data_IF_439981060544
#
_entry.id   IF_439981060544
#
_cell.length_a   1.000
_cell.length_b   1.000
_cell.length_c   1.000
_cell.angle_alpha   90.00
_cell.angle_beta   90.00
_cell.angle_gamma   90.00
#
_symmetry.space_group_name_H-M   'P 1'
#
loop_
_entity.id
_entity.type
_entity.pdbx_description
1 polymer ?
#
# COMPACT_ATOMS: atom_id res chain seq x y z
N UNK A 1 11.33 -10.17 -12.07
CA UNK A 1 11.61 -9.22 -11.26
C UNK A 1 10.78 -8.80 -10.08
N UNK A 2 10.79 -8.46 -9.10
CA UNK A 2 9.51 -7.96 -7.67
C UNK A 2 9.53 -6.61 -7.84
N UNK A 3 8.23 -6.74 -7.87
CA UNK A 3 7.87 -5.24 -8.03
C UNK A 3 8.52 -3.76 -7.22
N UNK A 4 8.84 -4.20 -6.01
CA UNK A 4 10.11 -3.35 -5.40
C UNK A 4 10.91 -2.45 -6.45
N UNK A 5 11.55 -3.64 -7.06
CA UNK A 5 12.52 -2.95 -8.02
C UNK A 5 12.22 -2.17 -9.22
N UNK A 6 11.17 -2.50 -9.52
CA UNK A 6 10.76 -1.59 -10.67
C UNK A 6 10.22 -0.44 -10.24
N UNK A 7 9.59 -0.26 -9.30
CA UNK A 7 9.40 1.04 -8.44
C UNK A 7 9.76 2.06 -8.62
N UNK A 8 9.13 3.41 -8.68
CA UNK A 8 10.12 4.62 -9.39
C UNK A 8 10.76 5.49 -7.32
N UNK A 9 11.79 5.46 -7.49
CA UNK A 9 12.08 6.64 -6.21
C UNK A 9 10.97 7.14 -5.69
N UNK A 10 10.85 7.75 -4.76
CA UNK A 10 10.20 9.16 -4.38
C UNK A 10 10.90 9.90 -3.57
N UNK A 11 11.20 11.11 -3.74
CA UNK A 11 11.82 11.94 -2.67
C UNK A 11 11.80 11.58 -1.20
N UNK A 12 10.72 11.20 -0.90
CA UNK A 12 10.31 10.86 1.19
C UNK A 12 10.98 9.45 1.43
N UNK A 13 11.80 8.96 0.26
CA UNK A 13 12.00 7.37 0.71
C UNK A 13 11.82 6.22 0.21
N UNK A 14 10.37 6.29 0.07
CA UNK A 14 9.88 5.24 -0.28
C UNK A 14 9.71 4.91 -2.28
N UNK A 15 9.27 4.09 -2.47
CA UNK A 15 8.83 4.56 -3.97
C UNK A 15 7.36 4.12 -4.19
N UNK A 16 7.34 4.49 -5.36
CA UNK A 16 5.71 4.75 -5.90
C UNK A 16 5.67 4.18 -6.97
N UNK A 17 4.43 2.88 -7.14
CA UNK A 17 3.39 1.98 -7.84
C UNK A 17 2.86 2.63 -8.35
N UNK A 18 2.25 2.52 -9.85
CA UNK A 18 0.85 2.55 -10.26
C UNK A 18 -0.12 0.86 -10.34
N UNK A 19 -1.31 1.36 -10.34
CA UNK A 19 -2.27 0.36 -10.53
C UNK A 19 -1.66 -0.67 -11.82
N UNK A 20 -1.00 -0.29 -13.10
CA UNK A 20 -1.11 -1.08 -14.00
C UNK A 20 0.31 -2.03 -13.22
N UNK A 21 1.39 -1.61 -12.65
CA UNK A 21 2.23 -2.58 -12.75
C UNK A 21 2.09 -3.46 -11.14
N UNK A 22 0.60 -3.80 -10.78
CA UNK A 22 0.61 -4.81 -9.68
C UNK A 22 -0.06 -5.61 -10.30
N UNK A 23 0.33 -6.97 -9.96
CA UNK A 23 -0.63 -8.06 -10.54
C UNK A 23 -0.82 -8.78 -9.25
N UNK A 24 -1.67 -9.53 -9.37
CA UNK A 24 -2.53 -10.38 -8.02
C UNK A 24 -2.49 -11.69 -8.84
N UNK A 25 -2.15 -12.67 -7.68
CA UNK A 25 -2.75 -12.24 -5.81
C UNK A 25 -0.84 -11.68 -6.04
N UNK A 26 -1.17 -10.97 -4.73
CA UNK A 26 0.13 -10.39 -4.39
C UNK A 26 1.19 -11.56 -3.87
N UNK A 27 2.15 -11.49 -4.91
CA UNK A 27 3.31 -12.59 -4.04
C UNK A 27 5.07 -13.05 -3.21
N UNK A 28 5.04 -11.59 -3.38
CA UNK A 28 6.45 -10.80 -2.91
C UNK A 28 6.56 -10.13 -1.99
N UNK A 29 5.01 -8.93 -2.07
CA UNK A 29 4.61 -8.16 -1.36
C UNK A 29 3.27 -8.36 -0.20
N UNK A 30 3.33 -7.75 0.69
CA UNK A 30 2.31 -7.23 1.58
C UNK A 30 1.40 -6.05 0.80
N UNK A 31 0.01 -6.11 1.19
CA UNK A 31 -0.97 -5.30 0.63
C UNK A 31 -1.84 -4.42 1.75
N UNK A 32 -0.93 -3.56 2.21
CA UNK A 32 -1.60 -2.78 3.62
C UNK A 32 -2.26 -0.92 3.40
N UNK A 33 -3.79 -1.31 3.19
CA UNK A 33 -4.75 -0.94 3.18
C UNK A 33 -5.02 0.06 4.78
N UNK A 34 -4.38 1.45 4.45
CA UNK A 34 -4.44 1.76 5.64
C UNK A 34 -5.69 3.32 5.67
N UNK A 35 -6.59 2.97 5.30
CA UNK A 35 -7.91 3.75 5.18
C UNK A 35 -8.62 3.32 6.97
N UNK A 36 -10.08 3.81 6.73
CA UNK A 36 -10.65 3.44 7.74
C UNK A 36 -11.59 2.10 7.84
N UNK A 37 -12.05 1.29 8.33
CA UNK A 37 -12.69 0.24 7.76
C UNK A 37 -14.43 0.11 7.17
N UNK A 38 -14.74 1.90 7.32
CA UNK A 38 -15.80 2.17 6.08
C UNK A 38 -16.19 2.11 4.99
N UNK A 39 -14.41 2.43 4.70
CA UNK A 39 -13.75 3.07 3.86
C UNK A 39 -13.24 1.27 2.60
N UNK A 40 -12.65 0.20 3.68
CA UNK A 40 -12.79 -0.52 2.99
C UNK A 40 -13.56 -2.03 2.70
N UNK A 41 -14.67 -1.79 3.71
CA UNK A 41 -15.71 -2.30 2.44
C UNK A 41 -17.06 -1.47 1.89
N UNK A 42 -16.57 -0.37 1.86
CA UNK A 42 -17.62 1.18 1.16
C UNK A 42 -17.49 1.16 -0.71
N UNK A 43 -17.83 1.82 -0.68
CA UNK A 43 -18.13 1.93 -2.34
C UNK A 43 -17.01 1.77 -3.17
N UNK A 44 -15.59 1.98 -2.94
CA UNK A 44 -14.51 1.64 -3.68
C UNK A 44 -13.91 0.39 -3.76
N UNK A 45 -14.61 -0.70 -2.51
CA UNK A 45 -13.88 -1.59 -1.62
C UNK A 45 -12.45 -1.72 -1.79
N UNK A 46 -11.67 -2.70 -1.65
CA UNK A 46 -10.36 -2.42 -1.77
C UNK A 46 -9.83 -4.12 -2.98
N UNK A 47 -8.44 -3.46 -2.61
CA UNK A 47 -7.87 -4.96 -3.46
C UNK A 47 -7.56 -6.12 -2.84
N UNK A 48 -8.25 -6.96 -4.19
CA UNK A 48 -7.56 -8.90 -3.12
C UNK A 48 -6.87 -8.80 -2.44
N UNK A 49 -6.57 -9.57 -1.04
CA UNK A 49 -5.27 -10.07 -0.36
C UNK A 49 -5.05 -8.72 0.48
N UNK A 50 -5.67 -7.86 0.48
CA UNK A 50 -5.15 -6.21 1.54
C UNK A 50 -5.53 -6.53 2.34
N UNK A 51 -4.79 -6.16 3.49
CA UNK A 51 -4.74 -6.10 4.91
C UNK A 51 -4.92 -4.88 5.27
N UNK A 52 -6.22 -4.87 6.23
CA UNK A 52 -6.57 -3.34 6.84
C UNK A 52 -6.02 -3.16 7.98
N UNK A 53 -5.12 -2.09 8.18
CA UNK A 53 -4.08 -1.30 9.14
C UNK A 53 -4.50 -0.21 9.30
N UNK A 54 -5.55 0.44 9.66
CA UNK A 54 -5.87 2.04 9.98
C UNK A 54 -4.52 2.74 10.04
N UNK A 55 -4.35 3.99 9.17
CA UNK A 55 -3.29 5.06 9.55
C UNK A 55 -3.02 4.87 10.73
N UNK A 56 -3.74 4.79 12.20
CA UNK A 56 -3.79 5.50 13.34
C UNK A 56 -2.81 4.54 14.34
N UNK A 57 -3.25 3.36 14.07
CA UNK A 57 -2.50 2.12 14.47
C UNK A 57 -1.36 1.86 13.46
N UNK A 58 -0.82 1.78 12.40
CA UNK A 58 -0.43 1.07 11.28
C UNK A 58 1.27 0.96 11.76
N UNK A 59 1.78 1.71 12.67
CA UNK A 59 3.06 1.70 13.34
C UNK A 59 3.41 1.26 14.58
N UNK A 60 2.33 1.08 15.63
CA UNK A 60 1.87 0.04 16.44
C UNK A 60 1.94 -1.60 15.98
N UNK A 61 1.62 -1.83 15.03
CA UNK A 61 1.27 -3.02 14.44
C UNK A 61 2.75 -3.29 13.65
N UNK A 62 3.21 -2.33 12.86
CA UNK A 62 4.40 -2.79 12.07
C UNK A 62 5.60 -3.25 13.14
N UNK A 63 5.47 -2.74 14.61
CA UNK A 63 6.49 -3.20 15.04
C UNK A 63 6.86 -4.59 15.42
N UNK A 64 6.02 -5.74 15.17
CA UNK A 64 6.45 -6.81 15.22
C UNK A 64 6.59 -7.37 13.59
N UNK A 65 6.25 -6.72 12.46
CA UNK A 65 6.49 -7.29 11.18
C UNK A 65 8.42 -7.06 10.73
N UNK A 66 8.40 -7.88 9.64
CA UNK A 66 9.83 -8.14 9.49
C UNK A 66 10.42 -6.46 8.74
N UNK A 67 11.33 -6.14 9.01
CA UNK A 67 12.14 -5.14 8.09
C UNK A 67 12.26 -4.83 6.94
N UNK A 68 12.73 -6.62 6.21
CA UNK A 68 13.00 -6.47 5.19
C UNK A 68 11.87 -7.24 4.14
N UNK A 69 10.40 -6.83 4.67
CA UNK A 69 9.26 -7.80 3.98
C UNK A 69 8.25 -5.86 2.94
N UNK A 70 8.50 -6.82 1.60
CA UNK A 70 7.90 -5.75 0.84
C UNK A 70 6.56 -5.02 1.43
N UNK A 71 6.20 -3.82 1.64
CA UNK A 71 5.23 -3.50 1.85
C UNK A 71 4.57 -2.36 0.90
N UNK A 72 3.34 -2.82 -0.05
CA UNK A 72 2.47 -1.72 -0.87
C UNK A 72 1.64 -1.11 0.31
N UNK A 73 1.57 0.07 0.62
CA UNK A 73 0.52 1.13 1.25
C UNK A 73 -0.57 1.75 -0.21
N UNK A 74 -1.44 1.45 0.61
CA UNK A 74 -2.73 1.81 0.18
C UNK A 74 -3.62 2.49 0.86
N UNK A 75 -4.28 3.87 -0.02
CA UNK A 75 -5.45 4.49 0.39
C UNK A 75 -6.17 5.69 -0.21
N UNK A 76 -6.90 5.60 -0.39
CA UNK A 76 -8.46 6.34 -1.01
C UNK A 76 -7.42 7.15 -2.44
N UNK A 77 -6.81 7.91 -2.29
CA UNK A 77 -6.14 9.23 -3.34
C UNK A 77 -4.72 8.82 -3.00
N UNK A 78 -3.85 8.12 -1.94
CA UNK A 78 -2.42 8.14 -1.87
C UNK A 78 -1.42 9.02 -0.75
N UNK A 79 -2.26 10.25 -0.63
CA UNK A 79 -1.72 11.20 0.61
C UNK A 79 -1.59 10.56 1.61
N UNK A 80 -2.70 9.59 2.56
CA UNK A 80 -2.39 8.88 3.79
C UNK A 80 -1.21 7.87 3.62
N UNK A 81 -1.56 6.92 2.64
CA UNK A 81 -0.50 5.76 2.22
C UNK A 81 0.97 6.40 2.28
N UNK A 82 1.48 7.87 1.68
CA UNK A 82 1.89 8.21 1.17
C UNK A 82 3.18 8.91 2.72
N UNK A 83 2.08 8.74 3.70
CA UNK A 83 2.73 9.43 5.43
C UNK A 83 3.02 8.25 5.87
N UNK A 84 2.12 7.07 5.49
CA UNK A 84 2.25 5.99 6.62
C UNK A 84 3.89 5.00 5.91
N UNK A 85 4.20 5.41 4.18
CA UNK A 85 5.13 4.48 3.52
C UNK A 85 6.32 5.39 4.29
N UNK A 86 6.27 6.39 4.27
CA UNK A 86 7.45 7.37 5.00
C UNK A 86 7.72 7.22 6.35
N UNK A 87 6.68 6.92 7.31
CA UNK A 87 6.45 6.96 8.25
C UNK A 87 7.44 5.24 8.99
N UNK A 88 7.01 4.20 8.15
CA UNK A 88 7.57 2.76 7.88
C UNK A 88 9.35 3.05 7.41
N UNK A 89 9.45 3.85 6.46
CA UNK A 89 11.01 3.87 5.92
C UNK A 89 11.85 4.39 7.47
N UNK A 90 11.06 5.12 8.15
CA UNK A 90 11.72 5.41 9.10
C UNK A 90 11.59 4.76 10.33
N UNK A 91 10.99 3.31 10.48
CA UNK A 91 11.42 2.51 11.47
C UNK A 91 12.18 1.32 11.16
N UNK A 92 12.70 1.65 9.76
CA UNK A 92 13.73 0.79 9.04
C UNK A 92 13.51 -0.02 8.26
N UNK A 93 12.04 -0.01 7.53
CA UNK A 93 11.49 -0.95 6.46
C UNK A 93 12.32 -0.66 5.23
N UNK A 94 13.06 -1.64 4.50
CA UNK A 94 13.76 -0.92 3.54
C UNK A 94 12.54 -1.22 2.14
N UNK A 95 11.94 -1.66 2.05
CA UNK A 95 11.01 -2.23 0.95
C UNK A 95 9.53 -1.53 1.08
N UNK A 96 9.59 -0.38 1.13
CA UNK A 96 7.82 0.43 1.10
C UNK A 96 7.53 1.23 0.17
N UNK A 97 6.27 0.97 -0.82
CA UNK A 97 5.67 1.20 -1.98
C UNK A 97 4.93 1.71 -1.35
N UNK A 98 4.50 2.96 -2.21
CA UNK A 98 2.95 3.62 -1.95
C UNK A 98 2.25 3.26 -3.46
N UNK A 99 1.12 3.08 -3.23
CA UNK A 99 0.19 3.25 -4.74
C UNK A 99 -0.44 4.54 -4.93
N UNK A 100 0.01 4.74 -5.91
CA UNK A 100 -0.02 6.29 -6.67
C UNK A 100 -1.58 6.16 -7.43
N UNK A 101 -2.36 7.80 -6.77
CA UNK A 101 -3.66 7.59 -7.13
C UNK A 101 -4.65 6.75 -6.28
N UNK A 102 -4.13 5.65 -5.08
CA UNK A 102 -4.79 4.77 -4.09
C UNK A 102 -6.05 4.08 -4.95
N UNK A 103 -7.21 3.70 -4.29
CA UNK A 103 -8.26 3.34 -4.92
C UNK A 103 -8.96 3.98 -5.79
N UNK A 104 -8.69 5.14 -6.15
CA UNK A 104 -9.52 6.11 -7.36
C UNK A 104 -8.63 5.70 -8.59
N UNK A 105 -7.44 5.88 -8.50
CA UNK A 105 -6.59 5.15 -9.86
C UNK A 105 -7.26 3.42 -10.02
N UNK A 106 -6.90 2.68 -8.72
CA UNK A 106 -7.11 1.46 -9.05
C UNK A 106 -8.36 1.21 -9.54
N UNK A 107 -9.82 1.63 -9.46
CA UNK A 107 -10.94 1.73 -9.73
C UNK A 107 -11.09 1.90 -10.92
N UNK A 108 -10.36 3.07 -11.55
CA UNK A 108 -10.35 4.17 -13.11
C UNK A 108 -9.48 2.96 -14.01
N UNK A 109 -9.11 2.47 -13.04
CA UNK A 109 -8.17 1.64 -14.37
C UNK A 109 -9.08 -0.15 -14.37
N UNK A 110 -10.15 0.05 -13.72
CA UNK A 110 -11.28 -1.28 -14.03
C UNK A 110 -10.72 -2.61 -13.06
N UNK A 111 -9.52 -2.37 -12.40
CA UNK A 111 -9.01 -3.59 -11.61
C UNK A 111 -9.77 -4.03 -10.35
N UNK A 112 -9.59 -5.12 -10.00
CA UNK A 112 -10.01 -5.92 -9.33
C UNK A 112 -10.97 -5.74 -7.81
N UNK A 113 -11.55 -5.18 -7.71
CA UNK A 113 -12.17 -5.33 -5.86
C UNK A 113 -12.97 -6.14 -5.29
N UNK A 114 -12.91 -5.96 -4.10
CA UNK A 114 -13.53 -6.94 -3.18
C UNK A 114 -14.56 -5.80 -2.32
N UNK A 115 -15.24 -6.16 -1.35
CA UNK A 115 -15.78 -5.59 -0.54
C UNK A 115 -16.28 -6.09 0.43
#
# INVERSE_FOLDING_TARGET
MALFDQARPNPAGYRDVTSAEVTLPAQDFRIVDVREPSEFIGELGHIPGAVLVPLGTVLAQAVSWSREEPLLLVCKAGGRSGNAAQALRGLGFSKVMNLVGGMLAWNAAGKLVEK
#
